data_IF_408751569173
#
_entry.id   IF_408751569173
#
_cell.length_a   1.000
_cell.length_b   1.000
_cell.length_c   1.000
_cell.angle_alpha   90.00
_cell.angle_beta   90.00
_cell.angle_gamma   90.00
#
_symmetry.space_group_name_H-M   'P 1'
#
loop_
_entity.id
_entity.type
_entity.pdbx_description
1 polymer ?
#
# COMPACT_ATOMS: atom_id res chain seq x y z
N UNK A 1 -14.76 9.57 5.00
CA UNK A 1 -13.64 9.78 3.64
C UNK A 1 -12.68 9.29 4.43
N UNK A 2 -11.72 8.40 4.34
CA UNK A 2 -9.90 7.50 4.86
C UNK A 2 -9.39 9.34 3.86
N UNK A 3 -8.58 9.81 4.67
CA UNK A 3 -7.24 10.44 3.72
C UNK A 3 -6.65 9.64 3.88
N UNK A 4 -6.35 8.82 2.90
CA UNK A 4 -4.92 8.81 2.81
C UNK A 4 -3.91 9.84 1.92
N UNK A 5 -3.43 11.01 2.72
CA UNK A 5 -2.66 11.73 2.26
C UNK A 5 -1.29 11.00 2.45
N UNK A 6 -1.24 10.65 0.95
CA UNK A 6 0.13 10.12 0.71
C UNK A 6 1.13 11.20 0.32
N UNK A 7 1.60 11.52 1.30
CA UNK A 7 3.19 13.02 1.18
C UNK A 7 4.39 12.33 0.44
N UNK A 8 4.55 12.91 -0.59
CA UNK A 8 5.67 12.61 -0.99
C UNK A 8 7.12 13.96 -0.88
N UNK A 9 8.40 13.84 -0.40
CA UNK A 9 9.29 14.77 -0.20
C UNK A 9 10.62 13.74 -1.32
N UNK A 10 11.28 14.78 -1.45
CA UNK A 10 12.51 14.20 -1.86
C UNK A 10 13.51 13.22 -1.30
N UNK A 11 12.86 13.63 0.27
CA UNK A 11 14.07 12.80 1.27
C UNK A 11 13.47 11.59 1.80
N UNK A 12 12.32 10.55 1.21
CA UNK A 12 12.39 9.96 1.42
C UNK A 12 10.88 9.87 2.42
N UNK A 13 9.77 9.18 2.36
CA UNK A 13 8.16 9.03 2.83
C UNK A 13 8.49 9.16 4.26
N UNK A 14 7.99 9.40 5.49
CA UNK A 14 7.95 9.09 6.54
C UNK A 14 6.96 8.01 6.94
N UNK A 15 6.17 7.70 6.46
CA UNK A 15 5.39 6.09 6.26
C UNK A 15 5.10 5.96 5.03
N UNK A 16 5.58 4.19 5.08
CA UNK A 16 5.44 3.62 3.54
C UNK A 16 6.92 3.75 2.54
N UNK A 17 7.48 3.30 3.01
CA UNK A 17 9.03 3.11 2.23
C UNK A 17 8.12 2.49 0.94
N UNK A 18 7.43 3.04 0.00
CA UNK A 18 6.73 2.07 -1.55
C UNK A 18 6.85 3.14 -2.36
N UNK A 19 7.09 4.21 -2.38
CA UNK A 19 7.61 5.31 -3.50
C UNK A 19 8.94 5.44 -3.66
N UNK A 20 9.63 4.78 -4.71
CA UNK A 20 11.14 5.52 -5.33
C UNK A 20 11.06 6.55 -5.81
N UNK A 21 12.27 7.12 -5.37
CA UNK A 21 12.45 8.32 -6.05
C UNK A 21 11.85 8.91 -7.66
N UNK A 22 12.37 7.69 -8.50
CA UNK A 22 12.47 7.41 -9.36
C UNK A 22 10.79 7.57 -9.87
N UNK A 23 9.93 7.44 -9.15
CA UNK A 23 8.22 7.50 -9.01
C UNK A 23 7.61 9.07 -9.00
N UNK A 24 8.06 9.83 -8.17
CA UNK A 24 8.47 11.34 -8.00
C UNK A 24 8.97 11.76 -8.94
N UNK A 25 10.17 11.50 -9.69
CA UNK A 25 10.30 12.27 -10.96
C UNK A 25 9.47 12.20 -11.97
N UNK A 26 9.03 10.82 -12.21
CA UNK A 26 8.31 10.57 -12.93
C UNK A 26 6.57 11.39 -12.84
N UNK A 27 6.40 10.86 -11.70
CA UNK A 27 4.86 11.82 -11.31
C UNK A 27 5.17 13.65 -11.32
N UNK A 28 6.83 14.00 -11.28
CA UNK A 28 7.13 15.59 -11.49
C UNK A 28 6.97 15.89 -12.96
N UNK A 29 7.34 14.77 -13.64
CA UNK A 29 7.79 14.96 -15.28
C UNK A 29 6.57 15.01 -15.58
N UNK A 30 5.45 13.75 -15.56
CA UNK A 30 4.23 13.81 -15.83
C UNK A 30 3.14 15.37 -15.53
N UNK A 31 3.58 16.11 -14.41
CA UNK A 31 2.98 17.69 -14.51
C UNK A 31 3.47 18.38 -15.57
N UNK A 32 4.49 18.00 -16.85
CA UNK A 32 4.80 19.34 -18.08
C UNK A 32 4.37 18.29 -19.35
N UNK A 33 3.44 17.49 -18.83
CA UNK A 33 2.40 16.69 -19.60
C UNK A 33 1.48 17.01 -20.12
N UNK A 34 0.81 17.50 -20.86
CA UNK A 34 -0.70 18.10 -20.87
C UNK A 34 -1.95 17.26 -20.76
N UNK A 35 -1.54 15.94 -20.75
CA UNK A 35 -2.59 14.61 -20.95
C UNK A 35 -2.84 14.44 -19.31
N UNK A 36 -0.91 14.45 -18.60
CA UNK A 36 -0.65 14.26 -17.10
C UNK A 36 -1.04 15.04 -16.30
N UNK A 37 -1.04 15.99 -16.33
CA UNK A 37 -0.96 17.43 -15.54
C UNK A 37 -2.06 17.40 -14.71
N UNK A 38 -1.82 17.14 -13.29
CA UNK A 38 -2.68 17.67 -12.24
C UNK A 38 -3.44 18.49 -11.92
N UNK A 39 -4.97 18.33 -11.36
CA UNK A 39 -5.57 19.63 -11.04
C UNK A 39 -5.24 20.50 -10.31
N UNK A 40 -4.36 20.31 -9.82
CA UNK A 40 -3.69 21.47 -8.96
C UNK A 40 -2.50 21.62 -9.28
N UNK A 41 -1.97 23.20 -9.66
CA UNK A 41 0.02 22.50 -9.33
C UNK A 41 0.12 24.41 -9.13
N UNK A 42 0.95 23.95 -8.01
CA UNK A 42 1.40 25.34 -7.71
C UNK A 42 3.33 25.21 -7.69
N UNK A 43 4.05 25.64 -7.95
CA UNK A 43 5.55 26.13 -7.66
C UNK A 43 5.84 26.84 -6.62
N UNK A 44 6.24 26.58 -5.63
CA UNK A 44 6.75 26.97 -4.47
C UNK A 44 8.11 26.03 -4.00
N UNK A 45 9.25 26.94 -3.90
CA UNK A 45 10.41 26.96 -3.62
C UNK A 45 11.32 25.72 -4.32
N UNK A 46 12.39 24.68 -4.24
CA UNK A 46 13.22 24.12 -4.78
C UNK A 46 12.96 22.76 -4.45
N UNK A 47 11.84 22.46 -3.71
CA UNK A 47 11.62 20.98 -3.38
C UNK A 47 9.81 21.17 -3.33
N UNK A 48 9.43 19.81 -4.57
CA UNK A 48 8.30 19.60 -4.68
C UNK A 48 7.70 18.34 -3.92
N UNK A 49 6.22 19.09 -3.34
CA UNK A 49 5.64 17.76 -2.63
C UNK A 49 4.30 17.49 -3.63
N UNK A 50 3.81 16.09 -3.69
CA UNK A 50 2.76 15.96 -4.70
C UNK A 50 1.70 15.36 -3.58
N UNK A 51 0.41 15.79 -3.68
CA UNK A 51 -0.80 15.24 -2.85
C UNK A 51 -1.54 14.71 -4.14
N UNK A 52 -2.19 13.51 -3.31
CA UNK A 52 -3.07 12.66 -4.50
C UNK A 52 -4.27 12.53 -3.30
N UNK A 53 -5.39 13.41 -3.97
CA UNK A 53 -6.98 13.24 -2.81
C UNK A 53 -7.85 13.12 -3.62
N UNK A 54 -8.43 11.83 -3.51
CA UNK A 54 -9.72 11.55 -4.03
C UNK A 54 -10.64 10.86 -2.77
N UNK A 55 -12.09 10.17 -3.84
CA UNK A 55 -12.29 9.31 -2.75
C UNK A 55 -12.54 7.54 -2.96
N UNK A 56 -12.69 6.48 -2.34
CA UNK A 56 -12.40 5.56 -2.15
C UNK A 56 -13.73 4.62 -1.81
N UNK A 57 -13.95 3.41 -1.64
CA UNK A 57 -14.34 2.60 -0.38
C UNK A 57 -13.44 2.25 0.31
N UNK A 58 -13.76 1.72 1.77
CA UNK A 58 -12.89 1.18 2.77
C UNK A 58 -11.65 0.26 2.20
N UNK A 59 -10.65 0.26 2.52
CA UNK A 59 -9.70 -0.70 2.01
C UNK A 59 -8.59 -0.60 3.31
N UNK A 60 -8.42 -2.20 3.71
CA UNK A 60 -7.83 -2.70 4.41
C UNK A 60 -6.30 -3.23 4.18
N UNK A 61 -4.97 -2.49 4.33
CA UNK A 61 -4.06 -2.65 4.35
C UNK A 61 -3.13 -3.75 5.20
N UNK A 62 -2.40 -4.76 4.55
CA UNK A 62 -2.46 -5.81 5.23
C UNK A 62 -0.93 -6.43 4.50
N UNK A 63 -0.15 -6.83 5.77
CA UNK A 63 0.66 -7.17 5.53
C UNK A 63 1.27 -8.66 5.85
N UNK A 64 2.22 -8.91 5.09
CA UNK A 64 2.72 -10.71 5.32
C UNK A 64 4.09 -10.64 4.99
N UNK A 65 4.72 -11.29 6.20
CA UNK A 65 6.38 -10.92 6.29
C UNK A 65 7.02 -12.44 5.20
N UNK A 66 7.52 -12.76 4.99
CA UNK A 66 8.37 -14.14 4.27
C UNK A 66 9.72 -13.86 4.60
N UNK A 67 10.22 -14.99 5.14
CA UNK A 67 11.72 -14.86 5.62
C UNK A 67 12.29 -15.62 4.31
N UNK A 68 13.15 -14.14 3.59
CA UNK A 68 13.98 -14.26 2.26
C UNK A 68 14.48 -12.88 2.58
N UNK A 69 15.87 -13.14 2.12
CA UNK A 69 16.42 -12.07 1.55
C UNK A 69 16.75 -12.34 0.17
N UNK A 70 15.51 -12.31 -0.82
CA UNK A 70 15.15 -12.12 -2.32
C UNK A 70 14.15 -11.86 -2.72
N UNK A 71 14.52 -10.51 -3.09
CA UNK A 71 13.19 -9.58 -3.37
C UNK A 71 12.64 -10.26 -4.87
N UNK A 72 13.62 -10.44 -5.43
CA UNK A 72 12.88 -10.93 -6.78
C UNK A 72 12.04 -12.22 -6.91
N UNK A 73 11.99 -12.90 -5.67
CA UNK A 73 10.73 -14.07 -5.33
C UNK A 73 10.44 -13.52 -5.01
N UNK A 74 10.00 -12.74 -3.94
CA UNK A 74 8.84 -12.57 -3.69
C UNK A 74 7.82 -11.24 -4.36
N UNK A 75 8.30 -10.59 -5.38
CA UNK A 75 8.04 -9.74 -6.16
C UNK A 75 7.27 -10.70 -7.21
N UNK A 76 7.68 -11.99 -7.77
CA UNK A 76 6.78 -12.60 -8.47
C UNK A 76 5.23 -13.44 -7.48
N UNK A 77 5.97 -13.85 -6.30
CA UNK A 77 4.73 -14.39 -5.70
C UNK A 77 3.93 -13.27 -5.62
N UNK A 78 4.03 -12.23 -5.20
CA UNK A 78 3.46 -10.48 -5.02
C UNK A 78 2.76 -10.15 -6.16
N UNK A 79 3.29 -10.18 -7.61
CA UNK A 79 2.69 -10.64 -8.82
C UNK A 79 1.39 -11.32 -9.10
N UNK A 80 1.78 -12.72 -8.53
CA UNK A 80 0.55 -13.45 -8.77
C UNK A 80 -0.36 -13.84 -7.81
N UNK A 81 -0.50 -13.17 -6.51
CA UNK A 81 -1.38 -12.82 -5.74
C UNK A 81 -2.41 -11.26 -6.07
N UNK A 82 -1.57 -10.36 -6.51
CA UNK A 82 -2.13 -9.32 -7.26
C UNK A 82 -2.96 -9.40 -8.49
N UNK A 83 -4.58 -8.65 -8.39
CA UNK A 83 -5.06 -8.62 -9.33
C UNK A 83 -5.08 -8.25 -10.48
N UNK A 84 -4.08 -7.37 -10.70
CA UNK A 84 -2.77 -6.95 -11.99
C UNK A 84 -2.38 -7.82 -12.27
N UNK A 85 -1.66 -8.68 -12.18
CA UNK A 85 -1.23 -10.30 -12.14
C UNK A 85 -1.81 -11.69 -12.69
N UNK A 86 -3.00 -11.21 -12.34
CA UNK A 86 -3.84 -12.31 -12.46
C UNK A 86 -4.57 -13.23 -11.19
N UNK A 87 -3.90 -12.54 -9.79
CA UNK A 87 -4.22 -13.22 -9.07
C UNK A 87 -5.82 -12.70 -8.62
N UNK A 88 -5.71 -12.39 -6.56
CA UNK A 88 -6.91 -12.40 -6.34
C UNK A 88 -7.53 -11.01 -6.54
N UNK A 89 -8.74 -11.32 -7.02
CA UNK A 89 -9.61 -9.56 -7.53
C UNK A 89 -9.62 -8.65 -6.29
N UNK A 90 -9.42 -7.22 -6.47
CA UNK A 90 -9.60 -6.26 -5.49
C UNK A 90 -8.29 -6.08 -4.67
N UNK A 91 -7.25 -7.02 -5.06
CA UNK A 91 -5.80 -6.85 -4.69
C UNK A 91 -4.82 -6.72 -4.90
N UNK A 92 -4.26 -5.43 -4.60
CA UNK A 92 -3.04 -4.72 -4.85
C UNK A 92 -2.01 -5.06 -4.29
N UNK A 93 -0.65 -5.44 -4.56
CA UNK A 93 0.18 -5.97 -3.23
C UNK A 93 1.37 -5.83 -4.33
N UNK A 94 2.75 -5.44 -3.66
CA UNK A 94 3.65 -5.18 -3.58
C UNK A 94 4.73 -5.63 -2.24
N UNK A 95 5.90 -5.94 -2.88
CA UNK A 95 6.97 -6.55 -2.35
C UNK A 95 7.88 -5.28 -1.63
N UNK A 96 8.04 -5.63 -0.16
CA UNK A 96 8.89 -4.42 0.45
C UNK A 96 9.94 -4.95 1.25
N UNK A 97 10.87 -4.70 1.26
CA UNK A 97 11.91 -4.86 2.40
C UNK A 97 11.45 -4.39 3.84
N UNK A 98 11.71 -5.42 4.54
CA UNK A 98 11.12 -5.01 6.02
C UNK A 98 12.23 -6.05 7.46
N UNK A 99 13.54 -4.29 7.57
CA UNK A 99 14.44 -5.41 8.34
C UNK A 99 15.38 -6.57 7.93
N UNK A 100 16.10 -7.42 8.49
CA UNK A 100 17.59 -8.16 7.83
C UNK A 100 16.77 -8.79 7.63
N UNK A 101 16.75 -10.13 6.39
CA UNK A 101 15.96 -11.08 5.67
C UNK A 101 15.04 -11.61 5.91
N UNK A 102 13.62 -10.59 6.13
CA UNK A 102 12.25 -10.01 5.87
C UNK A 102 11.55 -9.73 4.28
N UNK A 103 11.40 -9.90 4.09
CA UNK A 103 10.62 -8.93 2.82
C UNK A 103 8.72 -9.08 3.25
N UNK A 104 8.25 -8.10 2.97
CA UNK A 104 6.70 -8.58 3.17
C UNK A 104 6.03 -8.85 1.42
N UNK A 105 5.11 -9.60 1.42
CA UNK A 105 3.75 -8.87 1.23
C UNK A 105 3.16 -8.11 1.32
N UNK A 106 2.94 -6.83 0.97
CA UNK A 106 2.14 -5.88 1.22
C UNK A 106 0.99 -5.96 0.80
N UNK A 107 -0.31 -5.54 1.02
CA UNK A 107 -1.29 -5.59 0.50
C UNK A 107 -2.38 -4.86 0.32
N UNK A 108 -2.72 -3.99 -0.45
CA UNK A 108 -4.28 -2.85 -0.01
C UNK A 108 -5.43 -4.20 -0.62
N UNK A 109 -6.29 -4.00 0.26
CA UNK A 109 -7.55 -4.93 -0.71
C UNK A 109 -8.91 -4.11 -0.30
N UNK A 110 -8.77 -3.68 -1.63
CA UNK A 110 -9.67 -2.64 -1.61
C UNK A 110 -10.93 -2.99 -1.76
N UNK A 111 -11.67 -4.38 -1.86
CA UNK A 111 -12.96 -4.08 -1.75
C UNK A 111 -13.00 -5.74 -0.16
N UNK A 112 -12.25 -5.68 0.87
CA UNK A 112 -12.64 -6.25 2.17
C UNK A 112 -13.77 -7.29 2.03
N UNK A 113 -15.13 -6.87 1.28
CA UNK A 113 -16.26 -7.75 1.57
C UNK A 113 -16.49 -9.01 0.90
N UNK A 114 -15.48 -8.70 -0.72
CA UNK A 114 -14.95 -9.80 -1.82
C UNK A 114 -13.85 -10.56 -1.02
N UNK A 115 -12.63 -9.95 -0.84
CA UNK A 115 -11.09 -11.02 -0.58
C UNK A 115 -11.17 -10.31 0.86
N UNK A 116 -10.89 -11.49 1.75
CA UNK A 116 -10.27 -11.32 3.54
C UNK A 116 -8.86 -11.21 3.29
N UNK A 117 -8.62 -10.70 4.62
CA UNK A 117 -7.04 -10.84 4.75
C UNK A 117 -6.39 -12.46 4.89
N UNK A 118 -7.53 -13.29 5.33
CA UNK A 118 -7.21 -14.86 5.27
C UNK A 118 -6.80 -15.20 4.04
N UNK A 119 -8.07 -15.35 3.23
CA UNK A 119 -8.05 -15.01 2.01
C UNK A 119 -6.48 -15.18 0.98
N UNK A 120 -5.57 -13.55 1.50
CA UNK A 120 -4.62 -13.38 0.95
C UNK A 120 -3.83 -14.45 1.58
N UNK A 121 -3.65 -14.49 2.76
CA UNK A 121 -2.28 -15.09 3.49
C UNK A 121 -2.39 -16.74 2.52
N UNK A 122 -3.69 -17.28 2.70
CA UNK A 122 -3.81 -18.66 2.11
C UNK A 122 -3.04 -18.48 0.45
N UNK A 123 -3.44 -17.45 -0.16
CA UNK A 123 -2.83 -17.83 -1.19
C UNK A 123 -1.20 -17.29 -1.54
N UNK A 124 -0.73 -16.69 -0.48
CA UNK A 124 0.53 -16.39 -0.07
C UNK A 124 1.41 -17.02 0.62
N UNK A 125 0.75 -18.45 1.43
CA UNK A 125 1.04 -19.28 1.37
C UNK A 125 1.72 -20.35 0.74
N UNK A 126 0.63 -20.88 -0.45
CA UNK A 126 0.54 -21.84 -1.43
C UNK A 126 1.68 -21.37 -2.38
N UNK A 127 1.88 -20.13 -2.62
CA UNK A 127 2.87 -19.41 -3.42
C UNK A 127 4.61 -19.35 -3.10
N UNK A 128 4.18 -19.49 -1.59
CA UNK A 128 5.54 -19.45 -0.77
C UNK A 128 6.08 -20.66 -1.04
N UNK A 129 5.17 -21.47 -0.84
CA UNK A 129 5.75 -23.01 -0.40
C UNK A 129 6.27 -23.75 -1.81
N UNK A 130 5.28 -22.96 -3.04
CA UNK A 130 6.41 -23.77 -4.23
C UNK A 130 7.73 -23.38 -4.20
N UNK A 131 8.08 -21.74 -3.79
CA UNK A 131 9.18 -21.52 -3.87
C UNK A 131 10.56 -21.40 -2.24
N UNK A 132 9.56 -22.26 -1.90
CA UNK A 132 10.89 -23.26 -0.73
C UNK A 132 11.00 -22.10 0.42
N UNK A 133 9.51 -20.61 0.57
CA UNK A 133 9.58 -19.89 1.28
C UNK A 133 9.03 -19.54 2.75
N UNK A 134 9.39 -19.87 4.09
CA UNK A 134 8.36 -19.94 5.16
C UNK A 134 7.89 -18.31 5.37
N UNK A 135 6.92 -18.15 5.45
CA UNK A 135 5.67 -17.34 5.91
C UNK A 135 5.24 -16.95 7.52
N UNK A 136 5.44 -16.02 7.76
CA UNK A 136 4.97 -15.56 9.26
C UNK A 136 3.78 -15.14 9.61
N UNK A 137 3.29 -14.65 10.72
CA UNK A 137 2.03 -14.12 11.20
C UNK A 137 2.03 -12.87 10.49
N UNK A 138 0.44 -12.79 9.51
CA UNK A 138 0.25 -11.59 8.89
C UNK A 138 0.11 -10.00 10.15
N UNK A 139 -0.47 -9.66 9.54
CA UNK A 139 -1.06 -8.18 10.48
C UNK A 139 -2.02 -6.89 9.48
N UNK A 140 -2.81 -6.17 10.15
CA UNK A 140 -3.38 -5.16 9.71
C UNK A 140 -2.69 -4.25 10.04
N UNK A 141 -2.06 -3.02 9.11
CA UNK A 141 -1.47 -2.09 9.49
C UNK A 141 -2.09 -0.58 9.95
N UNK A 142 -3.34 -0.77 9.87
CA UNK A 142 -3.94 0.63 9.92
C UNK A 142 -5.42 0.00 10.85
N UNK A 143 -5.76 1.12 11.59
CA UNK A 143 -7.02 0.91 11.71
C UNK A 143 -8.26 -0.25 10.98
N UNK A 144 -8.92 -0.41 11.75
CA UNK A 144 -10.32 -1.24 11.15
C UNK A 144 -11.37 -0.30 11.19
N UNK A 145 -12.05 -0.54 10.49
CA UNK A 145 -13.54 0.60 10.00
C UNK A 145 -13.98 0.72 11.11
N UNK A 146 -14.53 -0.13 12.29
CA UNK A 146 -14.89 0.06 13.87
C UNK A 146 -14.18 1.11 14.21
N UNK A 147 -12.92 0.59 14.58
CA UNK A 147 -12.27 1.62 15.20
C UNK A 147 -12.30 3.00 14.52
N UNK A 148 -12.15 3.21 13.54
CA UNK A 148 -12.27 4.76 12.97
C UNK A 148 -13.61 5.12 13.14
N UNK A 149 -14.59 4.21 12.82
CA UNK A 149 -16.28 5.01 13.34
C UNK A 149 -16.25 5.08 14.77
N UNK A 150 -15.44 4.41 15.60
CA UNK A 150 -16.12 4.69 17.58
C UNK A 150 -14.89 5.71 17.81
N UNK A 151 -14.12 5.83 16.65
CA UNK A 151 -12.84 7.17 17.47
C UNK A 151 -13.86 8.52 16.95
N UNK A 152 -14.56 8.85 15.55
CA UNK A 152 -15.03 9.69 15.04
C UNK A 152 -16.34 10.18 16.23
N UNK A 153 -17.14 9.44 16.49
CA UNK A 153 -17.94 9.35 17.70
C UNK A 153 -17.49 9.88 18.59
N UNK A 154 -16.48 9.77 19.28
CA UNK A 154 -15.86 9.87 20.78
C UNK A 154 -15.78 11.26 20.42
N UNK A 155 -15.15 11.72 19.36
CA UNK A 155 -14.53 12.99 18.92
C UNK A 155 -16.01 13.95 18.58
N UNK A 156 -17.08 13.45 18.23
CA UNK A 156 -18.27 14.33 18.33
C UNK A 156 -18.91 14.42 19.46
N UNK A 157 -19.36 13.44 20.35
CA UNK A 157 -19.65 13.30 22.45
C UNK A 157 -18.36 14.37 22.94
N UNK A 158 -17.53 14.72 22.50
CA UNK A 158 -17.01 15.39 23.73
C UNK A 158 -16.76 16.87 23.03
N UNK A 159 -17.69 17.26 21.96
CA UNK A 159 -17.76 18.81 21.27
C UNK A 159 -18.99 19.39 22.00
N UNK A 160 -19.95 18.69 22.45
CA UNK A 160 -21.35 19.02 23.22
C UNK A 160 -21.39 18.87 24.54
#
# INVERSE_FOLDING_TARGET
MIYDTIKFDRRGVESTESFREQRFDTVINRTRDRRTRPTVAEKRGLRGECYVIGATNWVDNYNIPLLSSDINVVRRITKRVSGRGGGLPSVQAMALAHGKGVIEVACNLLDPNKVSGERVQEEVEILAREEGISVERRYYTDFSQDQIISSYFKLFQNRI
#
